data_IF_871093601285
#
_entry.id   IF_871093601285
#
_cell.length_a   1.000
_cell.length_b   1.000
_cell.length_c   1.000
_cell.angle_alpha   90.00
_cell.angle_beta   90.00
_cell.angle_gamma   90.00
#
_symmetry.space_group_name_H-M   'P 1'
#
loop_
_entity.id
_entity.type
_entity.pdbx_description
1 polymer ?
#
# COMPACT_ATOMS: atom_id res chain seq x y z
N UNK A 1 -13.10 -8.41 21.55
CA UNK A 1 -12.73 -8.30 20.44
C UNK A 1 -11.95 -7.71 19.51
N UNK A 2 -11.79 -8.10 18.19
CA UNK A 2 -10.24 -8.04 17.37
C UNK A 2 -10.00 -6.57 16.64
N UNK A 3 -10.73 -5.85 17.01
CA UNK A 3 -11.12 -4.77 15.60
C UNK A 3 -9.67 -4.31 15.40
N UNK A 4 -8.55 -4.54 16.14
CA UNK A 4 -6.90 -3.53 15.33
C UNK A 4 -6.40 -4.93 15.16
N UNK A 5 -6.37 -6.28 14.54
CA UNK A 5 -5.89 -7.25 13.81
C UNK A 5 -5.10 -7.07 12.73
N UNK A 6 -3.42 -7.21 12.53
CA UNK A 6 -3.09 -6.50 11.55
C UNK A 6 -2.41 -8.22 11.32
N UNK A 7 -2.64 -8.48 10.11
CA UNK A 7 -1.72 -9.46 9.22
C UNK A 7 -1.19 -9.36 8.16
N UNK A 8 0.25 -9.69 8.63
CA UNK A 8 1.39 -9.57 7.96
C UNK A 8 1.56 -10.91 7.30
N UNK A 9 2.02 -10.36 5.87
CA UNK A 9 1.80 -11.67 4.75
C UNK A 9 3.22 -11.60 4.12
N UNK A 10 3.84 -12.79 3.70
CA UNK A 10 5.30 -12.77 2.62
C UNK A 10 5.01 -12.66 1.60
N UNK A 11 5.58 -12.48 0.78
CA UNK A 11 5.44 -12.46 -0.86
C UNK A 11 4.70 -13.93 -1.12
N UNK A 12 5.14 -14.76 -0.82
CA UNK A 12 4.92 -15.96 -1.20
C UNK A 12 3.21 -16.29 -0.84
N UNK A 13 2.46 -15.40 0.35
CA UNK A 13 1.46 -15.88 0.93
C UNK A 13 0.33 -14.94 -0.19
N UNK A 14 0.87 -13.97 -0.65
CA UNK A 14 0.20 -12.66 -1.20
C UNK A 14 -1.10 -13.30 -1.78
N UNK A 15 -0.70 -14.42 -2.48
CA UNK A 15 -1.66 -15.33 -3.57
C UNK A 15 -3.00 -15.37 -2.57
N UNK A 16 -2.93 -15.97 -1.52
CA UNK A 16 -3.84 -16.15 -0.49
C UNK A 16 -4.77 -15.14 -0.09
N UNK A 17 -3.91 -13.96 -0.07
CA UNK A 17 -4.85 -12.61 0.46
C UNK A 17 -5.52 -11.74 -0.82
N UNK A 18 -4.97 -12.18 -1.96
CA UNK A 18 -5.44 -11.21 -3.38
C UNK A 18 -7.03 -11.03 -3.21
N UNK A 19 -7.84 -12.49 -2.57
CA UNK A 19 -9.69 -11.88 -3.14
C UNK A 19 -9.95 -10.82 -1.66
N UNK A 20 -9.02 -10.73 -0.92
CA UNK A 20 -9.18 -9.49 0.34
C UNK A 20 -9.02 -8.34 0.08
N UNK A 21 -7.82 -7.89 -0.85
CA UNK A 21 -7.09 -7.11 -1.23
C UNK A 21 -8.24 -6.39 -2.58
N UNK A 22 -8.71 -7.27 -3.29
CA UNK A 22 -9.83 -7.35 -4.36
C UNK A 22 -11.31 -6.98 -3.88
N UNK A 23 -11.52 -7.49 -2.54
CA UNK A 23 -12.77 -6.87 -1.78
C UNK A 23 -12.41 -5.35 -1.33
N UNK A 24 -11.31 -4.79 -1.51
CA UNK A 24 -11.43 -3.24 -0.74
C UNK A 24 -11.39 -2.92 -2.16
N UNK A 25 -10.50 -3.29 -3.15
CA UNK A 25 -10.14 -2.31 -4.18
C UNK A 25 -11.30 -2.32 -5.03
N UNK A 26 -12.56 -3.30 -5.21
CA UNK A 26 -13.76 -2.62 -5.86
C UNK A 26 -14.40 -2.06 -5.03
N UNK A 27 -14.57 -1.59 -4.01
CA UNK A 27 -15.46 -0.34 -3.08
C UNK A 27 -14.73 1.04 -3.60
N UNK A 28 -13.23 0.92 -4.11
CA UNK A 28 -12.91 2.37 -4.61
C UNK A 28 -13.86 3.23 -5.47
N UNK A 29 -13.43 4.31 -5.53
CA UNK A 29 -13.94 5.33 -6.65
C UNK A 29 -12.95 4.99 -8.23
N UNK A 30 -13.75 5.20 -9.65
CA UNK A 30 -12.79 4.75 -10.35
C UNK A 30 -11.61 5.85 -10.28
N UNK A 31 -11.76 7.06 -9.54
CA UNK A 31 -10.58 7.88 -9.33
C UNK A 31 -9.33 7.23 -8.60
N UNK A 32 -9.68 6.47 -7.70
CA UNK A 32 -8.93 6.19 -6.28
C UNK A 32 -8.34 4.33 -7.52
N UNK A 33 -8.85 3.72 -7.90
CA UNK A 33 -8.70 2.93 -8.70
C UNK A 33 -7.53 3.14 -9.73
N UNK A 34 -7.74 3.77 -10.57
CA UNK A 34 -6.68 4.47 -11.61
C UNK A 34 -5.38 4.88 -10.60
N UNK A 35 -5.51 5.26 -9.59
CA UNK A 35 -4.40 5.73 -8.89
C UNK A 35 -3.68 4.64 -8.35
N UNK A 36 -4.46 3.58 -7.93
CA UNK A 36 -4.04 2.60 -7.28
C UNK A 36 -2.85 1.71 -8.36
N UNK A 37 -3.30 2.08 -9.84
CA UNK A 37 -3.00 1.09 -10.85
C UNK A 37 -3.73 -0.11 -11.06
N UNK A 38 -5.18 0.42 -10.83
CA UNK A 38 -5.91 -0.70 -11.66
C UNK A 38 -6.36 -1.03 -12.73
N UNK A 39 -5.89 -2.16 -13.59
CA UNK A 39 -6.47 -1.91 -14.84
C UNK A 39 -7.12 -3.45 -15.50
N UNK A 40 -8.68 -2.72 -16.30
CA UNK A 40 -9.32 -4.12 -16.74
C UNK A 40 -9.66 -4.75 -15.41
N UNK A 41 -10.20 -3.77 -14.46
CA UNK A 41 -10.77 -4.56 -13.44
C UNK A 41 -9.88 -5.45 -12.50
N UNK A 42 -8.52 -5.40 -12.36
CA UNK A 42 -7.75 -5.80 -12.08
C UNK A 42 -6.61 -5.06 -11.21
N UNK A 43 -6.26 -5.15 -10.06
CA UNK A 43 -5.14 -4.49 -9.40
C UNK A 43 -3.24 -5.42 -9.92
N UNK A 44 -3.15 -4.79 -11.21
CA UNK A 44 -2.43 -5.66 -11.85
C UNK A 44 -0.77 -5.41 -11.33
N UNK A 45 -0.57 -4.71 -10.64
CA UNK A 45 0.61 -4.86 -9.25
C UNK A 45 0.58 -6.14 -8.37
N UNK A 46 -0.81 -6.49 -8.33
CA UNK A 46 -0.59 -7.90 -7.22
C UNK A 46 -0.87 -9.17 -8.43
N UNK A 47 -1.28 -8.76 -9.74
CA UNK A 47 -0.77 -10.33 -10.51
C UNK A 47 -0.01 -11.55 -10.06
N UNK A 48 -0.20 -12.67 -9.30
CA UNK A 48 0.14 -13.60 -9.04
C UNK A 48 1.61 -13.24 -7.78
N UNK A 49 1.16 -12.14 -7.10
CA UNK A 49 2.01 -11.28 -5.86
C UNK A 49 3.45 -11.28 -6.25
N UNK A 50 3.93 -11.63 -7.49
CA UNK A 50 5.40 -11.77 -7.68
C UNK A 50 6.20 -10.63 -7.07
N UNK A 51 6.15 -9.51 -7.10
CA UNK A 51 6.99 -8.64 -7.06
C UNK A 51 6.57 -7.69 -5.22
N UNK A 52 5.52 -8.30 -4.73
CA UNK A 52 5.23 -8.17 -3.40
C UNK A 52 5.81 -8.88 -2.18
N UNK A 53 7.01 -8.18 -2.05
CA UNK A 53 8.02 -8.65 -0.61
C UNK A 53 7.45 -8.63 0.96
N UNK A 54 6.20 -8.06 1.06
CA UNK A 54 5.43 -7.84 2.46
C UNK A 54 4.13 -7.15 1.99
N UNK A 55 3.03 -7.92 2.70
CA UNK A 55 1.57 -7.29 3.09
C UNK A 55 1.02 -7.05 4.35
N UNK A 56 0.87 -5.93 4.15
CA UNK A 56 0.31 -5.54 5.35
C UNK A 56 -1.88 -5.27 5.62
N UNK A 57 -1.80 -6.27 6.31
CA UNK A 57 -3.76 -6.18 6.18
C UNK A 57 -4.72 -5.49 7.87
N UNK A 58 -5.58 -4.87 7.17
CA UNK A 58 -6.11 -4.52 8.38
C UNK A 58 -7.59 -5.37 7.99
N UNK A 59 -8.01 -6.10 8.94
CA UNK A 59 -9.41 -6.88 9.10
C UNK A 59 -9.82 -6.97 9.98
N UNK A 60 -11.48 -6.29 10.23
CA UNK A 60 -12.46 -5.77 11.38
C UNK A 60 -13.64 -6.69 11.20
N UNK A 61 -13.68 -7.59 11.91
CA UNK A 61 -14.76 -8.37 12.12
C UNK A 61 -14.93 -9.21 10.93
N UNK A 62 -13.73 -9.89 10.61
CA UNK A 62 -13.85 -9.91 9.10
C UNK A 62 -14.06 -9.85 8.11
N UNK A 63 -14.09 -8.24 8.22
CA UNK A 63 -14.39 -7.44 6.77
C UNK A 63 -13.12 -6.69 6.36
N UNK A 64 -12.18 -6.86 5.23
CA UNK A 64 -10.99 -6.43 4.81
C UNK A 64 -11.13 -4.98 4.21
N UNK A 65 -10.28 -4.30 5.84
CA UNK A 65 -10.37 -3.04 5.90
C UNK A 65 -9.27 -2.03 5.03
N UNK A 66 -8.47 -2.68 5.41
CA UNK A 66 -7.21 -1.91 4.38
C UNK A 66 -5.74 -2.74 4.23
N UNK A 67 -5.51 -1.96 3.22
CA UNK A 67 -3.92 -2.91 2.98
C UNK A 67 -2.71 -1.87 2.33
N UNK A 68 -1.60 -2.38 2.87
CA UNK A 68 -0.38 -1.21 2.79
C UNK A 68 0.75 -2.95 2.09
N UNK A 69 1.22 -2.90 0.72
CA UNK A 69 2.11 -3.59 -0.54
C UNK A 69 3.20 -2.73 -0.23
N UNK A 70 4.69 -3.66 0.12
CA UNK A 70 5.45 -2.88 -0.39
C UNK A 70 5.86 -3.90 -1.95
N UNK A 71 6.48 -3.58 -2.69
CA UNK A 71 7.04 -3.99 -4.06
C UNK A 71 8.34 -4.12 -3.67
N UNK A 72 9.03 -4.80 -4.37
CA UNK A 72 10.74 -4.89 -5.16
C UNK A 72 10.48 -4.66 -6.42
N UNK A 73 11.10 -3.40 -6.55
CA UNK A 73 11.48 -2.99 -8.03
C UNK A 73 13.33 -3.18 -8.28
N UNK A 74 13.52 -2.94 -9.14
CA UNK A 74 14.72 -3.08 -9.79
C UNK A 74 15.71 -2.09 -8.79
N UNK A 75 15.69 -0.84 -8.67
CA UNK A 75 16.77 -0.23 -7.76
C UNK A 75 15.82 0.66 -6.59
N UNK A 76 14.47 0.28 -5.91
CA UNK A 76 13.93 0.82 -5.31
C UNK A 76 12.70 -0.03 -4.57
N UNK A 77 12.36 -0.08 -3.58
CA UNK A 77 10.79 -0.59 -2.89
C UNK A 77 10.09 0.41 -3.04
N UNK A 78 8.69 0.12 -3.74
CA UNK A 78 7.94 0.87 -3.95
C UNK A 78 6.67 0.23 -3.27
N UNK A 79 5.37 1.44 -2.92
CA UNK A 79 3.91 0.63 -2.14
C UNK A 79 3.01 1.09 -2.69
N UNK A 80 1.61 0.29 -1.97
CA UNK A 80 0.41 0.71 -2.74
C UNK A 80 -0.34 0.50 -1.17
N UNK A 81 -1.21 1.56 -1.12
CA UNK A 81 -2.03 1.47 -0.14
C UNK A 81 -3.42 1.55 -0.12
N UNK A 82 -4.48 1.68 0.17
CA UNK A 82 -5.84 1.55 0.17
C UNK A 82 -6.58 1.53 1.34
N UNK A 83 -7.66 2.06 1.80
CA UNK A 83 -8.82 1.49 2.91
C UNK A 83 -9.90 1.71 1.60
N UNK A 84 -10.77 0.62 2.66
CA UNK A 84 -12.04 0.50 2.29
C UNK A 84 -13.04 1.17 2.13
N UNK A 85 -13.73 2.00 0.93
CA UNK A 85 -14.07 3.30 0.74
C UNK A 85 -15.54 3.23 1.21
N UNK A 86 -15.69 3.01 2.96
CA UNK A 86 -16.94 3.17 3.41
C UNK A 86 -16.33 3.88 4.88
N UNK A 87 -17.15 5.49 4.81
CA UNK A 87 -17.48 6.15 6.38
C UNK A 87 -16.91 5.71 7.48
N UNK A 88 -17.84 4.26 7.44
CA UNK A 88 -17.34 3.54 9.12
C UNK A 88 -15.52 3.29 8.94
N UNK A 89 -14.64 3.12 7.90
CA UNK A 89 -13.72 2.60 8.01
C UNK A 89 -12.86 4.17 7.78
N UNK A 90 -13.08 4.64 7.52
CA UNK A 90 -11.72 5.85 6.92
C UNK A 90 -12.01 6.81 7.56
N UNK A 91 -10.58 7.80 7.81
CA UNK A 91 -10.74 8.84 8.98
C UNK A 91 -10.44 7.78 10.08
N UNK A 92 -10.30 6.87 10.41
CA UNK A 92 -9.87 6.05 11.93
C UNK A 92 -8.08 5.80 11.61
N UNK A 93 -7.36 5.97 10.89
CA UNK A 93 -6.11 6.09 11.02
C UNK A 93 -5.25 4.72 10.49
N UNK A 94 -6.06 4.09 9.80
CA UNK A 94 -5.55 2.56 9.68
C UNK A 94 -5.05 2.68 8.40
N UNK A 95 -4.60 3.50 7.17
CA UNK A 95 -3.61 3.30 6.52
C UNK A 95 -2.27 3.83 7.01
N UNK A 96 -2.27 4.69 8.25
CA UNK A 96 -1.56 5.32 8.74
C UNK A 96 -0.41 4.08 9.66
N UNK A 97 -1.55 3.40 10.49
CA UNK A 97 -1.09 2.42 10.99
C UNK A 97 -0.25 1.51 10.42
N UNK A 98 -0.61 1.07 9.23
CA UNK A 98 -0.56 -0.21 8.16
C UNK A 98 1.68 0.48 7.89
N UNK A 99 1.37 1.72 7.00
CA UNK A 99 2.35 2.46 6.72
C UNK A 99 3.45 2.59 7.97
N UNK A 100 2.79 2.91 8.82
CA UNK A 100 4.29 2.64 9.83
C UNK A 100 4.57 1.21 10.22
N UNK A 101 3.59 0.38 10.33
CA UNK A 101 4.59 -0.94 10.35
C UNK A 101 5.17 -1.34 9.34
N UNK A 102 4.82 -1.04 8.18
CA UNK A 102 5.34 -1.37 7.07
C UNK A 102 6.52 -0.62 7.39
N UNK A 103 7.07 0.95 7.46
CA UNK A 103 7.93 1.34 7.26
C UNK A 103 9.19 0.37 8.38
N UNK A 104 8.82 0.05 9.59
CA UNK A 104 9.51 -0.18 10.55
C UNK A 104 9.52 -1.38 9.79
N UNK A 105 8.83 -2.32 9.24
CA UNK A 105 9.25 -3.65 8.78
C UNK A 105 10.77 -3.84 8.16
N UNK A 106 10.21 -2.67 6.97
CA UNK A 106 11.22 -2.84 6.17
C UNK A 106 12.68 -2.10 6.33
N UNK A 107 12.73 -1.23 7.47
CA UNK A 107 13.71 -0.82 8.23
C UNK A 107 14.70 -1.85 8.46
N UNK A 108 14.23 -2.57 9.20
CA UNK A 108 14.39 -3.68 10.16
C UNK A 108 15.26 -4.81 8.67
N UNK A 109 14.52 -4.94 7.98
CA UNK A 109 14.71 -6.05 7.19
C UNK A 109 15.22 -5.82 5.53
N UNK A 110 16.14 -4.12 5.47
CA UNK A 110 16.76 -3.70 4.59
C UNK A 110 17.65 -4.46 3.76
N UNK A 111 18.54 -4.96 4.61
CA UNK A 111 19.63 -5.59 4.10
C UNK A 111 19.62 -6.58 3.32
N UNK A 112 17.75 -7.28 3.53
CA UNK A 112 17.91 -8.88 3.07
C UNK A 112 16.87 -8.02 1.31
N UNK A 113 17.50 -6.64 0.90
CA UNK A 113 16.95 -6.83 -0.41
C UNK A 113 17.68 -5.47 -0.73
N UNK A 114 18.91 -5.59 -0.86
CA UNK A 114 20.09 -4.75 -0.70
C UNK A 114 19.88 -3.54 -0.71
N UNK A 115 19.40 -2.99 0.60
CA UNK A 115 19.22 -2.01 0.81
C UNK A 115 18.93 -0.91 0.54
N UNK A 116 17.91 -1.37 -0.84
CA UNK A 116 17.33 -0.42 -0.99
C UNK A 116 16.44 0.55 -0.76
N UNK A 117 16.28 1.89 -1.37
CA UNK A 117 15.49 2.85 -0.49
C UNK A 117 14.30 2.80 -0.65
N UNK A 118 13.65 2.94 0.01
CA UNK A 118 11.87 2.69 -0.17
C UNK A 118 10.99 4.29 -0.44
N UNK A 119 10.93 4.31 -1.41
CA UNK A 119 10.00 5.65 -2.63
C UNK A 119 8.66 5.33 -2.51
N UNK A 120 8.03 6.15 -2.42
CA UNK A 120 6.30 6.41 -2.05
C UNK A 120 6.08 7.23 -3.25
N UNK A 121 5.94 6.77 -4.51
CA UNK A 121 5.84 7.21 -5.96
C UNK A 121 4.22 7.42 -5.97
N UNK A 122 3.80 8.93 -6.08
CA UNK A 122 2.25 8.95 -6.16
C UNK A 122 2.63 10.36 -6.85
N UNK A 123 1.16 10.51 -7.24
CA UNK A 123 0.85 11.57 -8.26
C UNK A 123 0.52 12.92 -7.56
N UNK A 124 0.98 14.32 -7.81
CA UNK A 124 0.74 15.17 -7.17
C UNK A 124 -0.93 15.78 -6.70
N UNK A 125 -2.00 15.06 -7.32
CA UNK A 125 -3.43 15.41 -7.19
C UNK A 125 -4.15 13.84 -6.16
N UNK A 126 -3.06 13.10 -5.99
CA UNK A 126 -3.42 11.89 -5.00
C UNK A 126 -3.14 12.43 -3.53
N UNK A 127 -4.13 13.42 -2.54
CA UNK A 127 -3.77 14.60 -1.77
C UNK A 127 -3.59 13.42 -0.51
N UNK A 128 -4.30 12.58 -0.24
CA UNK A 128 -4.69 11.57 1.08
C UNK A 128 -3.40 10.80 0.82
N UNK A 129 -2.72 10.40 -0.13
CA UNK A 129 -1.31 9.95 -0.53
C UNK A 129 -0.11 10.51 -0.15
N UNK A 130 0.08 11.96 -0.53
CA UNK A 130 0.84 12.51 -0.52
C UNK A 130 0.67 13.26 1.08
N UNK A 131 -0.43 13.59 2.10
CA UNK A 131 -0.42 13.63 3.03
C UNK A 131 0.40 12.52 4.48
N UNK A 132 -0.51 11.24 3.60
CA UNK A 132 0.27 10.20 4.48
C UNK A 132 1.59 9.98 4.15
N UNK A 133 2.18 10.23 3.55
CA UNK A 133 3.80 10.06 3.76
C UNK A 133 4.30 10.75 3.67
N UNK A 134 3.99 12.32 4.15
CA UNK A 134 4.09 13.23 5.46
C UNK A 134 4.39 12.92 6.55
N UNK A 135 2.98 12.53 6.91
CA UNK A 135 3.27 11.65 8.29
C UNK A 135 3.97 10.66 8.60
N UNK A 136 4.50 10.26 8.16
CA UNK A 136 5.09 9.23 8.38
C UNK A 136 6.65 9.40 8.00
N UNK A 137 7.01 10.90 8.33
CA UNK A 137 8.52 11.38 8.01
C UNK A 137 9.27 11.13 6.79
N UNK A 138 8.37 10.72 5.31
CA UNK A 138 9.16 10.93 4.52
C UNK A 138 9.13 12.62 3.81
N UNK A 139 10.04 12.66 2.84
CA UNK A 139 10.14 13.78 2.31
C UNK A 139 10.67 13.98 0.87
N UNK A 140 9.75 14.95 0.33
CA UNK A 140 9.72 15.16 -1.18
C UNK A 140 11.08 15.06 -1.75
N UNK A 141 11.17 14.49 -2.41
CA UNK A 141 12.49 14.44 -3.33
C UNK A 141 12.04 14.84 -4.91
N UNK A 142 12.61 15.96 -5.29
CA UNK A 142 12.88 16.80 -6.54
C UNK A 142 13.29 16.01 -7.66
N UNK A 143 14.17 14.88 -7.64
CA UNK A 143 14.34 14.06 -8.45
C UNK A 143 13.60 13.48 -9.49
N UNK A 144 12.30 13.19 -8.57
CA UNK A 144 10.95 11.98 -9.36
C UNK A 144 9.85 13.07 -9.73
N UNK A 145 10.24 14.51 -9.35
CA UNK A 145 8.98 15.01 -9.66
C UNK A 145 8.27 15.49 -10.82
N UNK A 146 9.80 15.03 -11.74
CA UNK A 146 9.33 15.33 -12.96
C UNK A 146 8.63 14.59 -14.06
N UNK A 147 8.04 13.29 -13.21
CA UNK A 147 7.45 12.30 -13.67
C UNK A 147 5.97 12.76 -14.02
N UNK A 148 5.69 13.47 -13.05
CA UNK A 148 4.16 14.05 -12.35
C UNK A 148 3.80 14.74 -13.83
N UNK A 149 4.54 15.57 -15.02
CA UNK A 149 4.30 16.20 -16.01
C UNK A 149 3.73 15.27 -16.73
N UNK A 150 3.59 13.76 -16.56
CA UNK A 150 3.73 12.75 -17.86
C UNK A 150 1.65 12.31 -17.68
#
# INVERSE_FOLDING_TARGET
MRENNIYVQRAKATAKTKPLVDDIVKTLSSEEQRMLGVYNDEYLTIPAGEHVIKRFLKISDNTPVAFFDLFEEWSYIDVAVATRNDKNYRGHGYALNLAQSAIKWYTAHRSDFDNKPLLWITRKDNVASNQLALKIGMRPDDTYNKSDEV
#
